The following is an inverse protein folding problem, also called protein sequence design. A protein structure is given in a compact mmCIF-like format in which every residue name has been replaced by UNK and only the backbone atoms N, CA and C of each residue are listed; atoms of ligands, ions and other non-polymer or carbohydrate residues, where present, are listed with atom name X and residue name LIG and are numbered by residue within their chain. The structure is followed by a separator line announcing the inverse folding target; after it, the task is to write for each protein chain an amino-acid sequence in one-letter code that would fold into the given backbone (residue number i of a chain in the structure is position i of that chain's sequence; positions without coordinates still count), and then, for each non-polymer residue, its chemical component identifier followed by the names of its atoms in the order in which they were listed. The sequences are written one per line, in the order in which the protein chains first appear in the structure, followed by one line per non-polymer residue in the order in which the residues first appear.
data_IF_654222016033
#
_entry.id   IF_654222016033
#
_cell.length_a   1.000
_cell.length_b   1.000
_cell.length_c   1.000
_cell.angle_alpha   90.00
_cell.angle_beta   90.00
_cell.angle_gamma   90.00
#
_symmetry.space_group_name_H-M   'P 1'
#
loop_
_entity.id
_entity.type
_entity.pdbx_description
1 polymer ?
#
# COMPACT_ATOMS: atom_id res chain seq x y z
N UNK A 1 12.88 -15.63 -1.21
CA UNK A 1 12.34 -14.20 -1.61
C UNK A 1 11.87 -13.30 -0.60
N UNK A 2 12.02 -12.06 -0.20
CA UNK A 2 12.06 -11.50 0.89
C UNK A 2 10.63 -11.29 0.68
N UNK A 3 10.22 -11.09 1.80
CA UNK A 3 8.64 -10.74 2.38
C UNK A 3 8.24 -9.45 2.59
N UNK A 4 7.18 -8.52 1.98
CA UNK A 4 6.74 -7.54 1.96
C UNK A 4 5.25 -7.02 2.74
N UNK A 5 4.93 -6.34 3.91
CA UNK A 5 3.59 -5.66 3.77
C UNK A 5 3.54 -4.64 4.00
N UNK A 6 1.72 -5.07 3.25
CA UNK A 6 1.63 -3.89 2.81
C UNK A 6 0.09 -3.07 3.60
N UNK A 7 0.46 -2.05 4.35
CA UNK A 7 -0.54 -1.41 5.46
C UNK A 7 -1.39 -0.35 4.92
N UNK A 8 -2.80 -0.03 5.13
CA UNK A 8 -2.99 1.05 5.04
C UNK A 8 -3.23 1.69 6.25
N UNK A 9 -2.94 3.02 5.89
CA UNK A 9 -2.38 4.10 6.96
C UNK A 9 -2.78 5.31 6.68
N UNK A 10 -3.08 5.90 7.36
CA UNK A 10 -4.23 7.44 7.81
C UNK A 10 -5.16 7.27 8.60
N UNK A 11 -6.31 7.75 8.57
CA UNK A 11 -7.60 7.98 9.57
C UNK A 11 -8.07 6.34 9.29
N UNK A 12 -8.17 5.16 9.07
CA UNK A 12 -8.78 4.04 8.82
C UNK A 12 -7.59 3.21 9.13
N UNK A 13 -6.60 3.30 9.92
CA UNK A 13 -5.63 2.10 9.52
C UNK A 13 -6.06 1.00 9.51
N UNK A 14 -4.88 0.02 8.47
CA UNK A 14 -5.74 -1.22 8.97
C UNK A 14 -3.84 -2.08 8.27
N UNK A 15 -3.40 -3.57 9.41
CA UNK A 15 -1.97 -3.55 9.42
C UNK A 15 -2.50 -4.82 8.68
N UNK A 16 -1.04 -5.43 7.50
CA UNK A 16 -0.93 -6.69 6.91
C UNK A 16 -0.43 -7.43 7.59
N UNK A 17 -1.42 -8.52 8.44
CA UNK A 17 -0.53 -9.95 8.76
C UNK A 17 0.16 -10.73 7.92
N UNK A 18 -0.12 -11.04 6.99
CA UNK A 18 0.38 -12.21 5.85
C UNK A 18 1.74 -11.84 5.09
N UNK A 19 1.80 -10.34 4.47
CA UNK A 19 2.34 -10.27 3.97
C UNK A 19 2.63 -10.55 2.46
N UNK A 20 3.33 -10.23 1.51
CA UNK A 20 3.45 -10.93 0.51
C UNK A 20 4.74 -10.94 -0.24
N UNK A 21 5.12 -12.11 -0.81
CA UNK A 21 6.84 -12.36 -1.15
C UNK A 21 7.01 -11.25 -2.83
N UNK A 22 7.77 -11.10 -2.66
CA UNK A 22 8.36 -10.12 -3.63
C UNK A 22 9.91 -10.13 -3.88
N UNK A 23 10.34 -9.96 -5.34
CA UNK A 23 11.75 -10.12 -5.73
C UNK A 23 12.55 -9.37 -5.68
N UNK A 24 11.80 -8.26 -5.18
CA UNK A 24 13.09 -6.84 -4.86
C UNK A 24 11.99 -5.71 -4.47
N UNK A 25 12.94 -4.59 -3.89
CA UNK A 25 11.88 -3.34 -3.58
C UNK A 25 10.95 -2.83 -4.89
N UNK A 26 11.24 -2.81 -6.12
CA UNK A 26 10.63 -2.56 -7.05
C UNK A 26 9.24 -3.44 -7.74
N UNK A 27 9.59 -4.67 -7.03
CA UNK A 27 7.76 -5.10 -7.58
C UNK A 27 7.09 -4.54 -6.12
N UNK A 28 7.57 -4.74 -5.00
CA UNK A 28 6.82 -4.75 -3.97
C UNK A 28 6.43 -3.16 -4.42
N UNK A 29 7.17 -2.12 -4.75
CA UNK A 29 6.60 -0.68 -5.19
C UNK A 29 5.40 -1.18 -5.89
N UNK A 30 5.42 -1.83 -6.90
CA UNK A 30 4.55 -2.36 -8.36
C UNK A 30 2.63 -2.57 -7.65
N UNK A 31 3.41 -3.43 -6.43
CA UNK A 31 2.22 -4.71 -5.81
C UNK A 31 1.36 -3.34 -4.96
N UNK A 32 2.00 -2.03 -4.49
CA UNK A 32 1.71 -1.20 -3.53
C UNK A 32 0.85 -0.30 -4.64
N UNK A 33 1.53 -0.26 -5.55
CA UNK A 33 0.59 1.08 -6.07
C UNK A 33 -0.46 0.43 -6.68
N UNK A 34 -1.09 -1.28 -6.72
CA UNK A 34 -2.23 -1.56 -7.59
C UNK A 34 -3.18 -1.61 -6.35
N UNK A 35 -2.79 -1.76 -5.14
CA UNK A 35 -3.49 -1.85 -3.90
C UNK A 35 -3.93 -0.61 -3.50
N UNK A 36 -3.19 0.43 -3.78
CA UNK A 36 -3.58 1.98 -3.75
C UNK A 36 -4.34 2.37 -4.71
N UNK A 37 -3.90 1.93 -6.14
CA UNK A 37 -4.92 2.58 -6.82
C UNK A 37 -6.80 1.24 -6.41
N UNK A 38 -6.77 0.37 -6.35
CA UNK A 38 -7.68 -0.38 -6.45
C UNK A 38 -8.63 0.10 -5.03
N UNK A 39 -8.23 0.26 -4.19
CA UNK A 39 -8.81 0.67 -3.07
C UNK A 39 -9.37 2.27 -3.37
N UNK A 40 -8.42 3.19 -3.94
CA UNK A 40 -8.75 4.44 -4.53
C UNK A 40 -10.08 4.66 -5.28
N UNK A 41 -10.05 3.45 -6.47
CA UNK A 41 -11.63 3.33 -7.04
C UNK A 41 -12.22 3.22 -6.68
N UNK A 42 -12.59 1.69 -5.68
CA UNK A 42 -13.50 1.13 -5.16
C UNK A 42 -13.79 1.90 -3.92
N UNK A 43 -13.36 2.67 -3.29
CA UNK A 43 -13.77 3.93 -2.06
C UNK A 43 -12.88 4.82 -1.88
N UNK A 44 -13.41 5.96 -3.10
CA UNK A 44 -13.11 7.40 -3.49
C UNK A 44 -13.13 8.20 -1.95
N UNK A 45 -13.98 7.74 -1.17
CA UNK A 45 -13.92 8.43 -0.01
C UNK A 45 -12.43 8.47 0.60
N UNK A 46 -12.13 7.64 0.72
CA UNK A 46 -10.49 7.22 1.32
C UNK A 46 -9.81 8.40 0.61
N UNK A 47 -9.50 8.71 -0.60
CA UNK A 47 -8.69 9.15 -1.50
C UNK A 47 -8.10 10.45 -0.74
N UNK A 48 -9.57 11.49 -0.45
CA UNK A 48 -9.41 12.67 0.40
C UNK A 48 -9.55 12.75 1.91
N UNK A 49 -9.32 11.56 2.45
CA UNK A 49 -9.20 11.34 4.11
C UNK A 49 -7.38 11.49 3.88
N UNK A 50 -6.57 11.25 3.28
CA UNK A 50 -5.25 11.49 2.93
C UNK A 50 -5.00 9.74 3.45
N UNK A 51 -5.29 8.82 3.02
CA UNK A 51 -5.03 7.69 3.35
C UNK A 51 -3.65 7.07 2.38
N UNK A 52 -2.60 6.31 2.84
CA UNK A 52 -1.93 5.83 2.18
C UNK A 52 -1.55 4.32 2.29
N UNK A 53 -0.59 3.60 1.21
CA UNK A 53 -0.50 2.43 1.50
C UNK A 53 1.01 2.36 2.17
N UNK A 54 1.34 1.64 3.46
CA UNK A 54 2.77 2.13 4.02
C UNK A 54 3.08 0.63 3.28
N UNK A 55 4.15 0.41 2.90
CA UNK A 55 5.17 -0.84 2.28
C UNK A 55 6.45 -0.74 3.23
N UNK A 56 6.07 -2.01 3.95
CA UNK A 56 7.37 -2.43 5.19
C UNK A 56 8.01 -3.45 4.42
N UNK A 57 9.39 -3.21 4.94
CA UNK A 57 9.91 -4.68 3.93
C UNK A 57 9.81 -5.67 5.78
N UNK A 58 11.07 -6.87 5.35
CA UNK A 58 10.36 -7.96 6.36
C UNK A 58 11.18 -7.72 7.92
N UNK A 59 11.83 -6.29 7.70
CA UNK A 59 12.25 -5.99 9.10
C UNK A 59 11.05 -4.70 9.50
N UNK A 60 10.14 -4.91 9.29
CA UNK A 60 9.13 -3.40 9.28
C UNK A 60 9.98 -1.95 9.28
N UNK A 61 10.69 -2.03 8.27
CA UNK A 61 11.04 -0.36 7.92
C UNK A 61 9.92 -0.42 6.65
N UNK A 62 9.86 0.77 6.73
CA UNK A 62 8.81 1.41 5.87
C UNK A 62 9.42 1.96 4.82
N UNK A 63 9.26 1.66 3.37
CA UNK A 63 10.57 1.69 2.69
C UNK A 63 9.72 2.78 1.31
N UNK A 64 8.48 2.55 1.22
CA UNK A 64 7.11 3.54 0.44
C UNK A 64 6.41 3.80 0.85
N UNK A 65 5.87 5.07 0.64
CA UNK A 65 4.22 5.45 0.95
C UNK A 65 3.24 5.87 -0.25
N UNK A 66 2.58 5.37 -0.26
CA UNK A 66 1.99 5.72 -1.83
C UNK A 66 0.33 5.72 -1.57
N UNK A 67 0.61 7.08 -2.04
CA UNK A 67 -1.02 7.35 -1.89
C UNK A 67 -2.05 7.00 -2.37
N UNK A 68 -3.54 6.82 -1.94
CA UNK A 68 -4.54 5.97 -2.42
C UNK A 68 -4.92 7.32 -3.91
N UNK A 69 -5.20 6.44 -4.92
CA UNK A 69 -5.16 7.43 -6.48
C UNK A 69 -6.58 6.75 -6.74
N UNK A 70 -7.41 7.95 -7.31
CA UNK A 70 -8.32 7.19 -7.89
C UNK A 70 -8.15 7.37 -9.44
N UNK A 71 -8.65 6.25 -10.27
CA UNK A 71 -8.36 6.27 -11.74
C UNK A 71 -9.41 7.15 -12.65
N UNK A 72 -9.94 8.57 -12.11
CA UNK A 72 -10.50 9.57 -12.55
C UNK A 72 -10.01 9.93 -13.63
N UNK A 73 -9.60 9.48 -14.66
CA UNK A 73 -9.34 10.10 -15.71
C UNK A 73 -10.29 11.05 -16.76
#
# INVERSE_FOLDING_TARGET
MPKYFFHLAGQLPAHDLLGLECANDKEAKDHGSFIAHRIGTEKPGMVREGNYISVTNEHGKEIFQIPLASTTV
#
